data_IF_387015185869
#
_entry.id   IF_387015185869
#
_cell.length_a   1.000
_cell.length_b   1.000
_cell.length_c   1.000
_cell.angle_alpha   90.00
_cell.angle_beta   90.00
_cell.angle_gamma   90.00
#
_symmetry.space_group_name_H-M   'P 1'
#
loop_
_entity.id
_entity.type
_entity.pdbx_description
1 polymer ?
#
# COMPACT_ATOMS: atom_id res chain seq x y z
N UNK A 1 -10.71 -3.53 -16.65
CA UNK A 1 -10.94 -4.68 -15.96
C UNK A 1 -12.51 -4.88 -16.30
N UNK A 2 -12.87 -5.53 -16.28
CA UNK A 2 -13.99 -6.64 -15.78
C UNK A 2 -14.94 -6.50 -14.28
N UNK A 3 -15.95 -6.54 -14.14
CA UNK A 3 -16.95 -6.19 -13.07
C UNK A 3 -16.14 -7.70 -12.11
N UNK A 4 -15.94 -8.58 -12.37
CA UNK A 4 -15.57 -9.87 -11.61
C UNK A 4 -13.94 -9.61 -11.03
N UNK A 5 -12.94 -9.34 -11.92
CA UNK A 5 -11.71 -8.73 -11.84
C UNK A 5 -11.79 -7.83 -10.51
N UNK A 6 -12.39 -6.45 -10.41
CA UNK A 6 -12.78 -5.31 -9.97
C UNK A 6 -13.37 -6.06 -8.16
N UNK A 7 -14.37 -7.12 -8.17
CA UNK A 7 -14.52 -7.68 -7.03
C UNK A 7 -13.63 -8.83 -6.46
N UNK A 8 -12.44 -9.69 -7.05
CA UNK A 8 -11.28 -10.45 -6.56
C UNK A 8 -10.54 -9.48 -6.54
N UNK A 9 -10.31 -8.18 -6.73
CA UNK A 9 -9.09 -7.11 -6.19
C UNK A 9 -9.66 -7.17 -5.05
N UNK A 10 -11.12 -6.19 -4.64
CA UNK A 10 -11.29 -5.95 -3.62
C UNK A 10 -11.53 -7.06 -2.58
N UNK A 11 -11.57 -8.01 -2.57
CA UNK A 11 -11.41 -9.50 -1.31
C UNK A 11 -9.95 -9.20 -1.34
N UNK A 12 -9.16 -9.71 -2.05
CA UNK A 12 -7.81 -9.44 -2.25
C UNK A 12 -7.41 -8.37 -1.11
N UNK A 13 -7.86 -7.06 -1.49
CA UNK A 13 -7.12 -5.73 -0.23
C UNK A 13 -7.83 -6.19 0.81
N UNK A 14 -8.97 -6.43 1.30
CA UNK A 14 -9.40 -6.67 2.60
C UNK A 14 -9.23 -7.82 3.24
N UNK A 15 -8.76 -8.87 3.13
CA UNK A 15 -7.80 -10.16 3.33
C UNK A 15 -6.85 -9.75 3.67
N UNK A 16 -5.94 -8.95 2.72
CA UNK A 16 -4.44 -8.34 3.07
C UNK A 16 -4.28 -7.09 4.18
N UNK A 17 -5.76 -6.44 4.10
CA UNK A 17 -5.22 -5.49 5.30
C UNK A 17 -5.80 -5.79 6.95
N UNK A 18 -6.46 -7.00 6.73
CA UNK A 18 -6.61 -7.95 8.23
C UNK A 18 -5.30 -8.47 9.09
N UNK A 19 -4.32 -8.52 7.81
CA UNK A 19 -3.05 -9.36 8.46
C UNK A 19 -2.00 -8.86 9.58
N UNK A 20 -2.05 -9.24 10.60
CA UNK A 20 -1.14 -9.16 11.64
C UNK A 20 0.22 -9.11 11.08
N UNK A 21 1.22 -8.25 11.33
CA UNK A 21 3.19 -8.40 11.32
C UNK A 21 3.32 -9.82 12.21
N UNK A 22 2.95 -10.06 13.06
CA UNK A 22 3.06 -11.69 13.70
C UNK A 22 2.76 -12.61 13.01
N UNK A 23 2.22 -12.51 11.93
CA UNK A 23 1.47 -13.78 11.48
C UNK A 23 2.22 -14.10 9.95
N UNK A 24 2.83 -12.84 9.40
CA UNK A 24 3.69 -12.72 8.89
C UNK A 24 4.92 -13.68 8.24
N UNK A 25 4.88 -14.77 7.35
CA UNK A 25 6.41 -15.57 7.05
C UNK A 25 7.27 -14.15 6.16
N UNK A 26 8.26 -14.16 6.78
CA UNK A 26 9.44 -12.84 6.89
C UNK A 26 9.76 -13.13 5.16
N UNK A 27 10.23 -14.61 4.99
CA UNK A 27 10.35 -15.22 3.63
C UNK A 27 9.20 -15.16 2.49
N UNK A 28 8.04 -15.08 2.47
CA UNK A 28 7.08 -14.84 1.46
C UNK A 28 7.05 -13.20 1.02
N UNK A 29 7.17 -12.26 2.10
CA UNK A 29 6.72 -10.98 2.09
C UNK A 29 7.93 -10.33 0.76
N UNK A 30 7.28 -9.29 -0.11
CA UNK A 30 7.89 -8.89 -1.16
C UNK A 30 8.96 -7.95 -0.72
N UNK A 31 9.94 -7.63 -0.95
CA UNK A 31 10.93 -6.25 -0.90
C UNK A 31 10.60 -5.28 -2.00
N UNK A 32 10.29 -4.11 -1.41
CA UNK A 32 9.16 -2.44 -2.12
C UNK A 32 10.59 -2.09 -3.51
N UNK A 33 11.92 -2.48 -3.01
CA UNK A 33 12.65 -1.80 -4.34
C UNK A 33 12.85 -2.63 -5.24
N UNK A 34 12.66 -4.47 -5.47
CA UNK A 34 12.57 -4.97 -6.17
C UNK A 34 11.33 -5.25 -7.51
N UNK A 35 10.06 -4.47 -6.77
CA UNK A 35 8.63 -4.02 -7.36
C UNK A 35 8.79 -3.12 -8.51
N UNK A 36 8.59 -3.49 -10.22
CA UNK A 36 9.16 -2.61 -10.53
C UNK A 36 7.96 -2.38 -11.63
N UNK A 37 7.42 -0.75 -11.10
CA UNK A 37 6.06 -0.23 -12.11
C UNK A 37 6.70 0.82 -12.98
N UNK A 38 6.04 0.85 -14.40
CA UNK A 38 6.20 1.57 -15.08
C UNK A 38 5.77 2.85 -15.28
N UNK A 39 6.84 3.76 -15.18
CA UNK A 39 6.63 4.82 -14.79
C UNK A 39 6.06 5.83 -15.75
N UNK A 40 6.04 5.47 -16.73
CA UNK A 40 5.15 6.38 -18.12
C UNK A 40 3.31 6.35 -17.74
N UNK A 41 3.37 4.92 -17.35
CA UNK A 41 1.90 4.92 -17.10
C UNK A 41 0.60 6.06 -16.25
N UNK A 42 -0.26 6.51 -16.80
CA UNK A 42 -1.32 7.35 -15.52
C UNK A 42 -0.84 6.54 -14.10
N UNK A 43 -1.35 7.86 -13.20
CA UNK A 43 -1.23 7.40 -11.93
C UNK A 43 -2.20 6.16 -11.14
N UNK A 44 -3.60 6.03 -11.52
CA UNK A 44 -4.43 4.90 -11.60
C UNK A 44 -3.69 4.01 -12.17
N UNK A 45 -3.51 3.76 -13.36
CA UNK A 45 -2.67 2.51 -14.17
C UNK A 45 -1.43 2.29 -13.31
N UNK A 46 -0.32 3.21 -12.41
CA UNK A 46 0.66 2.59 -12.10
C UNK A 46 0.19 2.03 -10.36
N UNK A 47 -1.53 2.42 -9.83
CA UNK A 47 -1.70 1.91 -8.27
C UNK A 47 -1.91 0.86 -8.74
N UNK A 48 -2.91 0.41 -9.80
CA UNK A 48 -3.15 -0.67 -10.10
C UNK A 48 -2.25 -1.50 -10.19
N UNK A 49 -0.80 -1.45 -11.48
CA UNK A 49 -0.32 -2.02 -11.58
C UNK A 49 0.54 -2.90 -9.97
N UNK A 50 0.61 -1.72 -9.31
CA UNK A 50 1.28 -2.13 -7.90
C UNK A 50 0.21 -3.11 -7.23
N UNK A 51 -0.96 -2.85 -6.95
CA UNK A 51 -2.04 -3.86 -6.27
C UNK A 51 -1.69 -5.33 -6.76
N UNK A 52 -1.88 -5.67 -8.23
CA UNK A 52 -1.74 -6.86 -8.89
C UNK A 52 -0.45 -7.17 -8.67
N UNK A 53 0.58 -6.92 -8.81
CA UNK A 53 2.23 -7.20 -8.72
C UNK A 53 2.31 -7.63 -7.16
N UNK A 54 1.72 -6.99 -6.15
CA UNK A 54 2.46 -7.55 -4.73
C UNK A 54 1.50 -8.30 -4.02
N UNK A 55 1.96 -9.39 -3.53
CA UNK A 55 1.52 -10.14 -2.04
C UNK A 55 0.24 -9.06 -1.48
N UNK A 56 0.79 -8.86 -0.64
CA UNK A 56 0.22 -7.66 0.02
C UNK A 56 0.84 -6.59 0.37
N UNK A 57 -0.37 -5.21 -0.45
CA UNK A 57 -0.07 -3.75 -0.68
C UNK A 57 0.01 -3.39 0.88
N UNK A 58 -0.35 -3.84 2.18
CA UNK A 58 -0.20 -3.24 3.42
C UNK A 58 1.02 -3.91 3.80
N UNK A 59 1.71 -4.86 3.72
CA UNK A 59 2.52 -5.56 4.46
C UNK A 59 4.19 -5.33 3.13
N UNK A 60 4.73 -5.22 3.70
CA UNK A 60 6.15 -5.54 2.65
C UNK A 60 7.46 -5.18 3.07
N UNK A 61 8.63 -5.98 2.64
CA UNK A 61 9.75 -5.39 3.17
C UNK A 61 10.61 -3.68 2.30
N UNK A 62 11.38 -2.88 3.33
CA UNK A 62 12.24 -2.05 2.70
C UNK A 62 13.75 -2.35 3.27
N UNK A 63 14.27 -2.97 2.61
CA UNK A 63 16.16 -3.26 2.85
C UNK A 63 15.52 -4.16 4.01
N UNK A 64 15.16 -5.09 4.08
CA UNK A 64 15.22 -6.47 5.00
C UNK A 64 13.90 -5.60 6.09
N UNK A 65 13.67 -4.94 6.24
CA UNK A 65 12.81 -4.61 7.16
C UNK A 65 11.42 -4.64 7.28
N UNK A 66 10.80 -5.28 7.61
CA UNK A 66 9.46 -5.21 7.78
C UNK A 66 8.51 -3.70 8.03
N UNK A 67 7.53 -3.53 7.10
CA UNK A 67 7.10 -2.10 7.27
C UNK A 67 5.48 -3.11 6.97
N UNK A 68 4.80 -2.22 7.78
CA UNK A 68 3.45 -2.58 7.37
C UNK A 68 2.41 -0.69 7.43
N UNK A 69 1.64 -0.80 6.53
CA UNK A 69 1.14 0.48 6.01
C UNK A 69 -0.68 0.25 6.96
N UNK A 70 -1.35 1.14 7.55
CA UNK A 70 -2.67 1.11 7.71
C UNK A 70 -2.89 2.94 7.20
N UNK A 71 -4.15 2.97 7.18
CA UNK A 71 -5.27 3.85 7.10
C UNK A 71 -6.15 3.93 8.31
N UNK A 72 -5.95 5.39 9.44
CA UNK A 72 -6.66 5.64 10.12
C UNK A 72 -8.24 5.93 9.93
N UNK A 73 -8.96 5.39 11.06
CA UNK A 73 -10.16 5.44 10.92
C UNK A 73 -10.55 6.84 11.22
N UNK A 74 -10.27 7.59 10.07
CA UNK A 74 -10.20 9.03 10.18
C UNK A 74 -10.33 9.87 9.12
N UNK A 75 -11.75 11.14 9.05
CA UNK A 75 -12.00 11.82 7.63
C UNK A 75 -10.62 12.68 7.36
N UNK A 76 -9.55 12.81 7.82
CA UNK A 76 -8.03 13.45 7.73
C UNK A 76 -7.40 12.76 6.47
N UNK A 77 -7.00 13.74 5.63
CA UNK A 77 -6.34 13.25 4.81
C UNK A 77 -4.75 12.96 5.01
N UNK A 78 -4.28 12.47 3.53
CA UNK A 78 -2.29 12.56 4.08
C UNK A 78 -2.36 13.90 3.52
N UNK A 79 -3.03 14.57 2.57
CA UNK A 79 -2.60 16.12 2.73
C UNK A 79 -2.72 17.34 4.03
N UNK A 80 -3.95 16.64 4.76
CA UNK A 80 -4.21 17.12 5.83
C UNK A 80 -3.17 17.33 6.84
N UNK A 81 -2.96 16.05 7.07
CA UNK A 81 -1.38 15.40 7.70
C UNK A 81 -0.50 16.04 7.51
N UNK A 82 0.11 16.47 6.23
CA UNK A 82 1.18 17.12 5.81
C UNK A 82 1.54 18.53 5.78
N UNK A 83 -0.04 19.39 5.49
CA UNK A 83 -0.24 20.86 5.89
C UNK A 83 0.00 20.92 7.29
N UNK A 84 -0.73 20.18 8.01
CA UNK A 84 0.00 20.82 9.74
C UNK A 84 1.07 20.37 10.17
N UNK A 85 1.65 19.50 9.65
CA UNK A 85 3.14 18.96 10.13
C UNK A 85 3.97 20.97 9.39
N UNK A 86 3.93 21.01 8.06
CA UNK A 86 4.49 21.96 7.84
C UNK A 86 3.85 23.36 8.48
N UNK A 87 2.43 23.59 9.03
CA UNK A 87 2.35 24.89 9.54
C UNK A 87 2.58 25.19 10.53
N UNK A 88 3.28 23.84 12.16
CA UNK A 88 3.36 23.94 12.83
C UNK A 88 5.21 24.24 12.44
N UNK A 89 6.33 23.50 11.80
CA UNK A 89 7.72 24.26 11.37
C UNK A 89 7.84 25.29 10.84
N UNK A 90 6.88 26.04 10.43
CA UNK A 90 7.11 27.70 9.98
C UNK A 90 6.31 28.48 10.75
N UNK A 91 6.27 27.99 11.76
CA UNK A 91 5.70 29.09 13.18
C UNK A 91 6.75 30.26 13.53
#
# INVERSE_FOLDING_TARGET
MNNKEIEKLAEKLERCRKISLDEVNQDEVDEITDIKIDKRKQSGERILDFLNKVKNPYIFKVNGKLVRIRFSDTNKTANDCLTNVLKNLYR
#
